data_IF_926464213017
#
_entry.id   IF_926464213017
#
_cell.length_a   1.000
_cell.length_b   1.000
_cell.length_c   1.000
_cell.angle_alpha   90.00
_cell.angle_beta   90.00
_cell.angle_gamma   90.00
#
_symmetry.space_group_name_H-M   'P 1'
#
loop_
_entity.id
_entity.type
_entity.pdbx_description
1 polymer ?
#
# COMPACT_ATOMS: atom_id res chain seq x y z
N UNK A 1 -36.24 3.82 -17.24
CA UNK A 1 -34.68 3.88 -18.01
C UNK A 1 -33.88 4.63 -16.81
N UNK A 2 -32.90 4.27 -16.64
CA UNK A 2 -32.22 5.01 -15.88
C UNK A 2 -30.71 5.47 -17.06
N UNK A 3 -30.51 6.06 -17.43
CA UNK A 3 -29.69 6.60 -18.35
C UNK A 3 -28.24 7.15 -17.08
N UNK A 4 -27.23 5.79 -16.72
CA UNK A 4 -26.05 6.88 -16.49
C UNK A 4 -25.29 7.45 -17.41
N UNK A 5 -25.93 8.88 -17.09
CA UNK A 5 -24.69 9.87 -17.69
C UNK A 5 -23.44 9.42 -17.27
N UNK A 6 -22.75 9.09 -18.23
CA UNK A 6 -21.11 9.51 -18.12
C UNK A 6 -20.61 11.24 -18.49
N UNK A 7 -21.00 11.34 -16.94
CA UNK A 7 -20.09 12.90 -16.64
C UNK A 7 -18.45 12.79 -17.50
N UNK A 8 -18.63 13.70 -18.14
CA UNK A 8 -17.38 13.90 -18.12
C UNK A 8 -16.29 13.72 -17.39
N UNK A 9 -15.35 12.52 -17.58
CA UNK A 9 -14.27 12.19 -16.65
C UNK A 9 -12.87 13.48 -17.29
N UNK A 10 -12.96 14.39 -16.55
CA UNK A 10 -12.40 16.02 -16.75
C UNK A 10 -11.00 15.04 -16.41
N UNK A 11 -10.22 14.77 -16.97
CA UNK A 11 -8.80 13.90 -16.86
C UNK A 11 -7.48 14.62 -16.31
N UNK A 12 -8.28 15.99 -15.45
CA UNK A 12 -7.02 17.15 -15.03
C UNK A 12 -6.94 16.64 -13.46
N UNK A 13 -6.56 15.36 -13.00
CA UNK A 13 -6.24 15.09 -11.56
C UNK A 13 -5.01 14.18 -11.19
N UNK A 14 -4.35 15.56 -10.93
CA UNK A 14 -2.76 14.82 -10.32
C UNK A 14 -2.86 14.40 -8.83
N UNK A 15 -3.78 12.59 -9.07
CA UNK A 15 -3.69 11.87 -8.31
C UNK A 15 -4.99 10.99 -8.73
N UNK A 16 -3.98 10.11 -9.18
CA UNK A 16 -5.20 8.65 -9.87
C UNK A 16 -5.49 8.29 -8.45
N UNK A 17 -6.83 8.54 -7.88
CA UNK A 17 -7.37 8.11 -6.66
C UNK A 17 -8.68 7.27 -7.20
N UNK A 18 -8.30 6.40 -8.21
CA UNK A 18 -9.05 5.52 -8.90
C UNK A 18 -9.61 4.32 -8.08
N UNK A 19 -10.20 3.34 -8.41
CA UNK A 19 -10.72 2.11 -7.54
C UNK A 19 -9.25 1.08 -7.44
N UNK A 20 -8.98 0.41 -6.08
CA UNK A 20 -8.41 -0.29 -6.33
C UNK A 20 -8.41 -2.00 -7.52
N UNK A 21 -7.67 -1.71 -8.09
CA UNK A 21 -7.40 -2.65 -9.10
C UNK A 21 -6.91 -3.88 -9.13
N UNK A 22 -7.38 -4.85 -9.97
CA UNK A 22 -6.52 -6.16 -9.98
C UNK A 22 -5.18 -6.60 -10.40
N UNK A 23 -4.79 -4.99 -11.02
CA UNK A 23 -3.55 -4.68 -11.44
C UNK A 23 -2.64 -4.47 -10.49
N UNK A 24 -3.63 -3.87 -9.49
CA UNK A 24 -2.55 -3.06 -8.04
C UNK A 24 -2.30 -3.94 -7.12
N UNK A 25 -2.69 -5.16 -7.16
CA UNK A 25 -2.11 -6.43 -6.61
C UNK A 25 -1.20 -7.08 -6.94
N UNK A 26 -0.25 -7.67 -6.46
CA UNK A 26 0.55 -8.99 -6.19
C UNK A 26 0.07 -10.03 -6.29
N UNK A 27 -0.36 -10.51 -7.09
CA UNK A 27 -0.75 -11.60 -7.17
C UNK A 27 -0.18 -12.73 -7.82
N UNK A 28 1.03 -12.85 -8.20
CA UNK A 28 1.99 -13.81 -8.25
C UNK A 28 3.28 -14.26 -7.33
N UNK A 29 2.69 -15.63 -6.86
CA UNK A 29 3.33 -15.79 -6.26
C UNK A 29 5.57 -15.89 -5.94
N UNK A 30 5.62 -15.76 -7.31
CA UNK A 30 6.58 -15.31 -7.69
C UNK A 30 7.44 -13.95 -7.50
N UNK A 31 6.63 -13.09 -7.55
CA UNK A 31 6.52 -11.49 -7.53
C UNK A 31 6.76 -11.40 -5.68
N UNK A 32 5.79 -12.16 -5.29
CA UNK A 32 5.77 -11.83 -3.83
C UNK A 32 6.95 -12.41 -3.07
N UNK A 33 7.66 -13.80 -3.55
CA UNK A 33 8.95 -14.09 -2.87
C UNK A 33 9.93 -13.09 -3.38
N UNK A 34 9.83 -12.99 -4.72
CA UNK A 34 10.89 -11.90 -5.06
C UNK A 34 10.97 -10.44 -3.87
N UNK A 35 9.81 -9.87 -3.79
CA UNK A 35 9.93 -8.86 -2.57
C UNK A 35 10.37 -9.21 -1.43
N UNK A 36 9.51 -10.59 -0.71
CA UNK A 36 10.53 -11.15 0.58
C UNK A 36 11.60 -11.26 0.55
N UNK A 37 12.41 -11.65 -0.33
CA UNK A 37 13.89 -12.14 -0.74
C UNK A 37 14.87 -11.16 -0.92
N UNK A 38 14.18 -10.03 -1.47
CA UNK A 38 15.32 -8.77 -2.28
C UNK A 38 14.60 -7.38 -1.76
N UNK A 39 13.23 -7.68 -1.31
CA UNK A 39 13.01 -5.91 -0.59
C UNK A 39 13.59 -5.27 0.91
N UNK A 40 13.65 -4.25 0.60
CA UNK A 40 14.29 -3.90 1.55
C UNK A 40 13.00 -4.22 3.38
N UNK A 41 13.26 -4.03 4.36
CA UNK A 41 12.54 -4.39 4.91
C UNK A 41 12.82 -3.31 6.12
N UNK A 42 11.48 -2.75 6.45
CA UNK A 42 11.18 -1.58 7.84
C UNK A 42 9.90 -2.64 8.72
N UNK A 43 10.48 -1.96 9.83
CA UNK A 43 9.49 -3.15 10.93
C UNK A 43 9.27 -1.84 11.90
N UNK A 44 7.51 -2.20 12.55
CA UNK A 44 7.26 -1.50 13.16
C UNK A 44 6.21 -2.41 14.51
N UNK A 45 6.20 -2.12 15.73
CA UNK A 45 5.20 -3.19 16.83
C UNK A 45 4.16 -4.11 15.42
N UNK A 46 3.53 -3.08 15.07
CA UNK A 46 2.44 -3.93 14.47
C UNK A 46 2.40 -4.27 12.95
N UNK A 47 3.52 -3.58 11.93
CA UNK A 47 3.41 -4.25 11.22
C UNK A 47 5.48 -4.21 10.78
N UNK A 48 5.24 -5.23 8.88
CA UNK A 48 6.21 -5.27 8.06
C UNK A 48 6.15 -5.16 7.29
N UNK A 49 7.22 -3.77 6.63
CA UNK A 49 6.56 -3.58 5.08
C UNK A 49 7.92 -4.15 4.60
N UNK A 50 8.02 -4.78 3.40
CA UNK A 50 8.96 -5.07 2.50
C UNK A 50 8.82 -4.67 1.31
N UNK A 51 9.75 -3.21 0.97
CA UNK A 51 9.57 -2.80 -0.87
C UNK A 51 10.81 -3.45 -1.82
N UNK A 52 10.12 -3.42 -2.50
CA UNK A 52 11.62 -4.16 -3.76
C UNK A 52 10.48 -3.41 -4.94
N UNK A 53 12.05 -3.35 -6.06
CA UNK A 53 11.68 -2.65 -7.60
C UNK A 53 11.03 -4.33 -7.96
N UNK A 54 9.84 -3.76 -8.75
CA UNK A 54 9.15 -4.65 -9.64
C UNK A 54 9.96 -5.88 -10.74
N UNK A 55 9.75 -6.72 -10.53
CA UNK A 55 10.82 -7.77 -10.89
C UNK A 55 9.94 -7.71 -12.56
N UNK A 56 8.88 -7.53 -12.80
CA UNK A 56 8.84 -7.58 -14.33
C UNK A 56 9.59 -6.92 -15.39
N UNK A 57 10.28 -5.73 -14.93
CA UNK A 57 11.43 -5.64 -15.73
C UNK A 57 12.52 -6.38 -16.10
N UNK A 58 12.33 -7.56 -15.36
CA UNK A 58 13.95 -8.60 -15.68
C UNK A 58 13.82 -10.05 -16.41
N UNK A 59 12.51 -10.29 -17.05
CA UNK A 59 12.16 -11.05 -17.63
C UNK A 59 12.37 -10.51 -18.95
N UNK A 60 13.50 -10.42 -19.52
CA UNK A 60 13.84 -10.17 -21.10
C UNK A 60 13.70 -11.22 -22.11
N UNK A 61 12.93 -12.64 -21.35
CA UNK A 61 12.59 -13.90 -21.94
C UNK A 61 11.13 -13.98 -22.55
N UNK A 62 9.97 -13.11 -22.27
CA UNK A 62 8.46 -12.74 -22.49
C UNK A 62 8.82 -12.29 -23.81
N UNK A 63 7.82 -12.69 -24.97
CA UNK A 63 7.84 -11.87 -26.41
C UNK A 63 6.21 -11.21 -25.90
N UNK A 64 6.10 -10.69 -24.86
CA UNK A 64 4.97 -10.23 -24.42
C UNK A 64 5.51 -8.47 -24.24
N UNK A 65 4.51 -7.63 -25.04
CA UNK A 65 5.19 -6.42 -24.16
C UNK A 65 5.63 -5.83 -23.40
N UNK A 66 6.70 -5.38 -23.38
CA UNK A 66 7.45 -4.47 -22.26
C UNK A 66 6.41 -3.52 -21.16
N UNK A 67 5.32 -3.82 -20.64
CA UNK A 67 4.34 -3.17 -19.97
C UNK A 67 5.08 -3.29 -18.75
N UNK A 68 5.61 -2.19 -18.61
CA UNK A 68 6.20 -1.58 -17.01
C UNK A 68 4.70 -1.54 -16.11
N UNK A 69 4.74 -2.06 -15.14
CA UNK A 69 3.97 -1.47 -14.19
C UNK A 69 3.54 -0.14 -14.33
N UNK A 70 2.16 0.59 -14.92
CA UNK A 70 2.64 1.59 -14.61
C UNK A 70 1.93 2.74 -13.58
N UNK A 71 1.89 1.53 -12.40
CA UNK A 71 1.75 1.95 -11.25
C UNK A 71 2.51 0.52 -10.03
N UNK A 72 2.93 0.77 -8.75
CA UNK A 72 3.10 0.15 -7.08
C UNK A 72 1.68 -1.07 -7.09
N UNK A 73 2.41 -1.68 -6.73
CA UNK A 73 1.70 -3.11 -6.65
C UNK A 73 1.86 -3.36 -5.53
N UNK A 74 0.66 -3.64 -4.58
CA UNK A 74 0.38 -4.24 -3.17
C UNK A 74 0.25 -5.55 -2.79
N UNK A 75 0.67 -6.32 -1.63
CA UNK A 75 1.04 -7.56 -1.48
C UNK A 75 0.04 -7.29 0.14
N UNK A 76 -0.76 -8.01 0.71
CA UNK A 76 -0.65 -7.92 1.95
C UNK A 76 -0.94 -9.53 2.74
N UNK A 77 -0.14 -9.52 4.19
CA UNK A 77 0.11 -11.03 4.58
C UNK A 77 -0.73 -10.58 6.17
N UNK A 78 -2.11 -11.48 6.39
CA UNK A 78 -2.60 -11.07 7.73
C UNK A 78 -3.11 -12.61 8.25
N UNK A 79 -1.74 -13.35 9.24
CA UNK A 79 -2.28 -13.97 9.92
C UNK A 79 -3.46 -14.75 10.35
N UNK A 80 -3.99 -15.54 11.23
CA UNK A 80 -4.82 -16.12 12.19
C UNK A 80 -4.54 -15.28 13.34
N UNK A 81 -3.16 -15.04 13.28
CA UNK A 81 -2.75 -14.57 14.72
C UNK A 81 -3.12 -13.33 15.22
N UNK A 82 -3.36 -12.43 14.42
CA UNK A 82 -3.78 -11.14 14.07
C UNK A 82 -5.48 -10.69 14.38
N UNK A 83 -6.65 -11.94 13.95
CA UNK A 83 -7.84 -12.00 14.81
C UNK A 83 -8.32 -12.85 13.92
N UNK A 84 -9.97 -12.74 14.28
CA UNK A 84 -10.57 -13.68 13.02
C UNK A 84 -10.50 -12.89 11.94
N UNK A 85 -11.68 -13.75 10.71
CA UNK A 85 -11.76 -13.24 9.56
C UNK A 85 -12.21 -11.68 9.36
N UNK A 86 -13.09 -11.19 9.87
CA UNK A 86 -13.23 -9.81 10.42
C UNK A 86 -12.70 -9.19 10.47
N UNK A 87 -11.92 -9.23 11.30
CA UNK A 87 -10.91 -8.23 11.91
C UNK A 87 -9.68 -8.52 10.71
N UNK A 88 -9.06 -9.60 9.84
CA UNK A 88 -7.96 -9.82 9.20
C UNK A 88 -8.67 -8.92 7.86
N UNK A 89 -10.09 -9.03 7.88
CA UNK A 89 -10.86 -8.50 6.18
C UNK A 89 -10.69 -6.77 6.62
N UNK A 90 -10.90 -6.88 7.55
CA UNK A 90 -10.81 -5.14 7.75
C UNK A 90 -9.63 -4.46 8.01
N UNK A 91 -8.75 -4.96 8.19
CA UNK A 91 -7.45 -4.96 8.55
C UNK A 91 -6.84 -4.60 6.36
N UNK A 92 -7.37 -5.49 5.81
CA UNK A 92 -6.90 -6.03 4.43
C UNK A 92 -7.73 -4.43 3.65
N UNK A 93 -8.97 -4.70 3.72
CA UNK A 93 -9.60 -3.09 3.10
C UNK A 93 -9.22 -1.72 3.50
N UNK A 94 -9.09 -1.70 4.73
CA UNK A 94 -8.06 -0.42 5.15
C UNK A 94 -6.70 -0.13 4.46
N UNK A 95 -5.76 -1.36 4.85
CA UNK A 95 -4.58 -0.86 3.75
C UNK A 95 -5.04 -1.03 2.47
N UNK A 96 -5.82 -1.01 1.60
CA UNK A 96 -5.94 -1.36 0.39
C UNK A 96 -6.51 0.38 0.29
N UNK A 97 -7.43 0.50 0.76
CA UNK A 97 -7.46 2.17 1.01
C UNK A 97 -6.86 2.85 1.08
N UNK A 98 -5.86 2.44 1.98
CA UNK A 98 -4.41 3.67 2.29
C UNK A 98 -3.82 3.40 1.13
N UNK A 99 -3.11 2.42 0.58
CA UNK A 99 -2.65 2.33 -0.76
C UNK A 99 -3.31 3.17 -2.15
N UNK A 100 -4.50 2.99 -1.98
CA UNK A 100 -5.10 3.73 -3.17
C UNK A 100 -4.99 5.11 -3.09
N UNK A 101 -5.20 5.61 -2.12
CA UNK A 101 -4.98 6.86 -1.88
C UNK A 101 -3.91 7.23 -1.93
N UNK A 102 -2.87 6.65 -1.60
CA UNK A 102 -0.97 7.20 -1.79
C UNK A 102 -0.33 6.79 -2.85
N UNK A 103 -1.19 5.66 -3.59
CA UNK A 103 -0.28 5.05 -4.87
C UNK A 103 0.65 6.24 -5.40
N UNK A 104 -0.11 7.43 -6.24
CA UNK A 104 0.28 8.54 -6.37
C UNK A 104 1.91 9.04 -5.95
N UNK A 105 1.60 9.18 -4.85
CA UNK A 105 3.23 9.11 -4.29
C UNK A 105 4.19 8.49 -3.93
N UNK A 106 3.70 6.90 -4.56
CA UNK A 106 4.76 5.84 -4.55
C UNK A 106 5.20 5.86 -6.26
N UNK A 107 6.32 4.96 -6.18
CA UNK A 107 6.92 5.13 -7.07
C UNK A 107 6.63 4.15 -8.04
N UNK A 108 5.95 3.97 -9.11
CA UNK A 108 5.35 3.30 -10.24
C UNK A 108 5.55 1.71 -9.91
N UNK A 109 7.27 1.75 -9.94
CA UNK A 109 8.09 0.03 -10.20
C UNK A 109 7.90 -0.40 -8.94
N UNK A 110 7.59 0.25 -7.71
CA UNK A 110 7.71 -0.25 -6.93
C UNK A 110 6.90 -1.61 -6.47
N UNK A 111 6.49 -2.84 -5.51
CA UNK A 111 6.48 -3.73 -4.75
C UNK A 111 6.39 -3.76 -3.72
N UNK A 112 5.33 -3.58 -3.13
CA UNK A 112 4.98 -3.60 -1.95
C UNK A 112 4.28 -4.63 -0.99
N UNK A 113 4.74 -5.01 0.11
CA UNK A 113 4.26 -6.30 0.80
C UNK A 113 3.99 -5.65 2.30
N UNK A 114 2.93 -5.58 2.35
CA UNK A 114 2.43 -5.30 4.37
C UNK A 114 2.24 -6.50 5.06
N UNK A 115 2.82 -6.84 6.18
CA UNK A 115 2.64 -8.12 6.57
C UNK A 115 1.99 -7.42 8.32
N UNK A 116 0.87 -7.94 8.62
CA UNK A 116 0.48 -7.60 9.58
C UNK A 116 0.90 -8.57 11.05
N UNK A 117 1.46 -7.94 11.98
CA UNK A 117 1.44 -8.65 13.24
C UNK A 117 0.38 -8.61 14.27
N UNK A 118 0.69 -9.09 15.12
CA UNK A 118 -1.01 -9.22 16.10
C UNK A 118 -1.78 -7.89 16.57
N UNK A 119 -0.87 -6.94 16.70
CA UNK A 119 -1.61 -5.76 17.42
C UNK A 119 -1.65 -4.79 16.01
N UNK A 120 -1.46 -5.22 15.13
CA UNK A 120 -2.19 -4.63 14.06
C UNK A 120 -3.43 -4.88 13.65
N UNK A 121 -4.43 -5.74 14.02
CA UNK A 121 -5.68 -6.11 14.61
C UNK A 121 -6.59 -4.70 14.81
N UNK A 122 -6.12 -4.21 15.79
CA UNK A 122 -6.32 -3.24 16.50
C UNK A 122 -5.81 -1.64 16.08
N UNK A 123 -5.62 -1.19 14.74
CA UNK A 123 -5.55 -0.23 14.85
C UNK A 123 -6.45 0.02 13.77
N UNK A 124 -6.82 2.00 14.47
CA UNK A 124 -8.02 2.43 13.52
C UNK A 124 -7.63 3.10 12.36
N UNK A 125 -7.94 3.40 11.21
CA UNK A 125 -7.63 3.64 10.14
C UNK A 125 -6.24 4.71 9.80
N UNK A 126 -6.63 6.09 10.74
CA UNK A 126 -5.53 6.82 10.93
C UNK A 126 -4.50 6.44 11.88
N UNK A 127 -4.38 5.53 12.61
CA UNK A 127 -2.58 5.02 13.31
C UNK A 127 -2.15 3.89 12.04
N UNK A 128 -2.95 3.23 11.13
CA UNK A 128 -2.15 2.50 10.63
C UNK A 128 -1.76 3.40 8.96
N UNK A 129 -2.59 4.53 8.74
CA UNK A 129 -1.89 5.66 7.74
C UNK A 129 -0.69 6.16 8.58
N UNK A 130 -0.71 6.31 9.40
CA UNK A 130 0.66 6.92 10.43
C UNK A 130 1.96 6.12 10.27
N UNK A 131 1.13 4.85 10.47
CA UNK A 131 2.49 3.56 10.36
C UNK A 131 2.80 3.11 8.90
N UNK A 132 1.99 3.14 8.16
CA UNK A 132 2.74 3.07 6.82
C UNK A 132 3.23 3.74 6.18
N UNK A 133 2.53 5.41 6.51
CA UNK A 133 3.36 6.28 6.06
C UNK A 133 4.83 6.71 6.60
N UNK A 134 4.76 6.49 7.34
CA UNK A 134 6.07 6.74 8.53
C UNK A 134 7.04 5.89 7.86
N UNK A 135 6.69 4.21 7.43
CA UNK A 135 7.63 3.35 7.46
C UNK A 135 7.89 3.40 6.07
N UNK A 136 7.21 4.39 5.17
CA UNK A 136 8.05 4.69 3.72
C UNK A 136 7.88 5.79 3.43
N UNK A 137 8.49 6.70 4.87
CA UNK A 137 8.89 8.11 4.81
C UNK A 137 8.26 8.84 3.40
N UNK A 138 6.69 8.64 3.85
CA UNK A 138 5.69 9.46 2.83
C UNK A 138 4.51 10.23 3.99
N UNK A 139 4.22 11.28 2.99
CA UNK A 139 3.10 11.97 4.16
C UNK A 139 1.89 11.40 4.26
N UNK A 140 1.26 11.28 6.02
CA UNK A 140 0.11 10.39 5.88
C UNK A 140 -1.20 11.34 5.25
N UNK A 141 -2.18 10.20 4.70
CA UNK A 141 -3.48 10.91 3.96
C UNK A 141 -4.24 11.81 5.38
N UNK A 142 -4.54 11.42 6.01
CA UNK A 142 -5.14 12.06 7.64
C UNK A 142 -4.28 13.12 7.71
N UNK A 143 -4.35 14.44 7.48
CA UNK A 143 -2.96 15.23 7.67
C UNK A 143 -3.46 15.31 8.93
N UNK A 144 -2.94 14.41 10.20
CA UNK A 144 -2.57 14.30 11.04
C UNK A 144 -1.08 15.62 10.78
N UNK A 145 -1.38 16.76 11.14
CA UNK A 145 -0.43 17.42 11.33
C UNK A 145 -0.16 17.11 12.88
N UNK A 146 0.78 16.19 12.56
CA UNK A 146 2.02 15.72 13.64
C UNK A 146 2.73 17.57 13.90
N UNK A 147 1.59 18.38 14.44
CA UNK A 147 2.51 19.51 14.83
C UNK A 147 3.96 19.22 15.55
N UNK A 148 4.47 19.55 14.66
CA UNK A 148 6.18 19.46 15.27
C UNK A 148 6.04 20.33 16.67
N UNK A 149 5.04 20.51 17.25
CA UNK A 149 5.16 21.05 18.53
C UNK A 149 5.10 19.73 19.34
N UNK A 150 4.59 18.72 19.14
CA UNK A 150 4.22 17.45 19.92
C UNK A 150 5.76 16.46 20.14
N UNK A 151 6.09 17.16 18.90
CA UNK A 151 7.64 16.32 18.74
C UNK A 151 8.56 17.12 19.85
N UNK A 152 8.65 18.11 20.32
CA UNK A 152 9.12 19.24 21.17
C UNK A 152 9.05 19.11 22.92
N UNK A 153 7.09 18.74 22.90
CA UNK A 153 7.40 18.47 24.33
C UNK A 153 7.97 17.10 24.73
N UNK A 154 8.10 16.33 23.97
CA UNK A 154 8.84 14.82 24.50
C UNK A 154 10.37 14.91 24.57
N UNK A 155 11.33 16.37 24.44
CA UNK A 155 12.69 15.96 24.56
C UNK A 155 13.25 16.75 26.24
N UNK A 156 11.84 17.18 27.29
CA UNK A 156 12.45 17.24 27.93
C UNK A 156 12.22 16.52 29.07
#
# INVERSE_FOLDING_TARGET
MASYGSGPRDGSTTGATGPFERSDRLLDSRDYRHVLRRGRRRTSPELVIVTAKSALKSNKSSNLPDKLPDRARLGITVSRKVGNAVVRNRFKRRTREWFRSQRSLLNPELDLVVIARRPAGRLSFSELDARLSGLLDIPPLIGLRVDSSTMDVSTN
#
